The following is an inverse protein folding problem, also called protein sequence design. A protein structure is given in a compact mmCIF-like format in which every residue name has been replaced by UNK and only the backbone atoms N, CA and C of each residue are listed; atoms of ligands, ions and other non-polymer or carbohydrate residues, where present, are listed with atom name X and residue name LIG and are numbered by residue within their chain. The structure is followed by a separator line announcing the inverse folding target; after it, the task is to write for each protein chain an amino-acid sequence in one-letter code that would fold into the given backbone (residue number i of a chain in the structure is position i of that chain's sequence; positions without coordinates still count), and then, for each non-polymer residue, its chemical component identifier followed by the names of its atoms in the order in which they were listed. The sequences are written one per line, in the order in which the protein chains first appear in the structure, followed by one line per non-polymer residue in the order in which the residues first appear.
data_IF_792282257188
#
_entry.id   IF_792282257188
#
_cell.length_a   1.000
_cell.length_b   1.000
_cell.length_c   1.000
_cell.angle_alpha   90.00
_cell.angle_beta   90.00
_cell.angle_gamma   90.00
#
_symmetry.space_group_name_H-M   'P 1'
#
loop_
_entity.id
_entity.type
_entity.pdbx_description
1 polymer ?
#
# COMPACT_ATOMS: atom_id res chain seq x y z
N UNK A 1 -13.07 8.25 17.39
CA UNK A 1 -13.44 9.79 17.97
C UNK A 1 -12.49 10.64 18.81
N UNK A 2 -12.39 9.78 20.29
CA UNK A 2 -11.32 10.08 21.59
C UNK A 2 -10.28 10.16 21.27
N UNK A 3 -9.61 9.22 20.73
CA UNK A 3 -8.47 8.25 20.68
C UNK A 3 -7.42 9.21 18.98
N UNK A 4 -8.28 9.82 18.34
CA UNK A 4 -8.06 10.42 17.17
C UNK A 4 -7.65 11.98 18.06
N UNK A 5 -8.13 12.12 18.99
CA UNK A 5 -7.59 13.64 19.44
C UNK A 5 -6.14 13.69 20.18
N UNK A 6 -5.93 12.14 20.48
CA UNK A 6 -4.51 12.09 21.47
C UNK A 6 -3.08 12.23 20.53
N UNK A 7 -2.26 12.59 21.32
CA UNK A 7 -0.71 12.35 20.84
C UNK A 7 -0.27 10.79 20.40
N UNK A 8 0.52 10.60 19.81
CA UNK A 8 0.94 9.37 19.73
C UNK A 8 1.47 8.90 21.20
N UNK A 9 2.21 9.90 21.53
CA UNK A 9 2.89 9.07 22.63
C UNK A 9 1.50 8.99 23.79
N UNK A 10 0.74 10.07 24.25
CA UNK A 10 -0.58 9.39 24.67
C UNK A 10 -1.08 8.22 24.50
N UNK A 11 -0.93 7.69 23.08
CA UNK A 11 -1.36 6.47 22.87
C UNK A 11 -0.70 5.60 22.84
N UNK A 12 0.44 5.66 22.93
CA UNK A 12 1.62 4.44 23.32
C UNK A 12 1.00 4.28 24.39
N UNK A 13 1.13 5.37 25.48
CA UNK A 13 1.13 5.23 26.95
C UNK A 13 -0.40 4.21 27.56
N UNK A 14 -1.34 4.44 26.24
CA UNK A 14 -2.85 3.52 27.11
C UNK A 14 -2.24 2.27 26.14
N UNK A 15 -1.44 2.16 25.16
CA UNK A 15 -1.52 0.77 25.02
C UNK A 15 -0.74 -0.01 25.85
N UNK A 16 0.49 0.45 26.20
CA UNK A 16 1.38 0.18 27.15
C UNK A 16 0.47 -0.55 28.31
N UNK A 17 0.10 0.01 28.36
CA UNK A 17 -0.70 -0.39 29.95
C UNK A 17 -1.97 -1.55 29.65
N UNK A 18 -2.50 -1.25 28.18
CA UNK A 18 -3.51 -2.97 27.66
C UNK A 18 -2.82 -3.40 27.31
N UNK A 19 -1.53 -3.44 26.58
CA UNK A 19 -1.24 -4.68 26.12
C UNK A 19 0.94 -4.27 25.96
N UNK A 20 1.08 -4.49 27.04
CA UNK A 20 2.76 -4.34 27.22
C UNK A 20 3.71 -5.06 25.93
N UNK A 21 3.01 -6.63 25.71
CA UNK A 21 3.75 -7.22 24.86
C UNK A 21 3.49 -6.87 23.52
N UNK A 22 2.40 -6.25 23.12
CA UNK A 22 2.17 -5.13 21.30
C UNK A 22 2.84 -4.20 21.95
N UNK A 23 3.01 -3.53 22.76
CA UNK A 23 3.84 -2.42 23.04
C UNK A 23 5.28 -2.38 22.67
N UNK A 24 6.20 -3.44 22.76
CA UNK A 24 7.91 -3.61 22.39
C UNK A 24 7.39 -3.61 20.86
N UNK A 25 6.91 -4.03 19.91
CA UNK A 25 6.89 -4.51 18.54
C UNK A 25 6.18 -3.48 17.78
N UNK A 26 5.70 -2.22 18.63
CA UNK A 26 5.04 -1.32 17.50
C UNK A 26 5.49 0.08 17.38
N UNK A 27 5.22 0.49 16.04
CA UNK A 27 6.04 2.06 15.75
C UNK A 27 5.21 3.07 16.80
N UNK A 28 5.84 3.36 17.66
CA UNK A 28 5.40 4.11 19.02
C UNK A 28 4.74 5.39 18.24
N UNK A 29 5.06 5.85 17.02
CA UNK A 29 5.76 7.21 16.37
C UNK A 29 3.88 7.10 15.66
N UNK A 30 3.62 5.82 15.19
CA UNK A 30 2.48 6.31 14.39
C UNK A 30 0.67 5.41 14.54
N UNK A 31 0.04 6.79 14.93
CA UNK A 31 -1.01 6.89 15.92
C UNK A 31 -1.93 5.85 15.08
N UNK A 32 -2.40 5.78 13.68
CA UNK A 32 -2.94 4.83 12.83
C UNK A 32 -2.80 3.53 13.69
N UNK A 33 -1.64 3.32 13.51
CA UNK A 33 -1.36 1.51 14.37
C UNK A 33 -1.58 1.68 15.76
N UNK A 34 -0.98 2.55 16.60
CA UNK A 34 -1.61 3.01 17.73
C UNK A 34 -3.26 2.70 18.41
N UNK A 35 -4.28 3.29 17.69
CA UNK A 35 -5.39 3.62 17.90
C UNK A 35 -5.99 2.23 17.11
N UNK A 36 -5.41 1.50 16.08
CA UNK A 36 -5.93 0.04 15.66
C UNK A 36 -5.42 -0.92 16.97
N UNK A 37 -4.56 -0.73 17.57
CA UNK A 37 -3.69 -1.62 18.29
C UNK A 37 -5.00 -1.40 19.88
N UNK A 38 -5.29 -0.91 20.11
CA UNK A 38 -6.02 -0.27 20.92
C UNK A 38 -7.63 -0.60 21.08
N UNK A 39 -8.11 -0.31 19.55
CA UNK A 39 -9.54 -0.71 19.65
C UNK A 39 -9.81 -2.54 19.47
N UNK A 40 -8.87 -3.56 19.37
CA UNK A 40 -8.02 -4.55 19.29
C UNK A 40 -8.25 -5.17 20.63
N UNK A 41 -7.25 -4.22 21.63
CA UNK A 41 -7.31 -4.52 23.00
C UNK A 41 -8.61 -4.34 23.91
N UNK A 42 -9.57 -3.33 23.47
CA UNK A 42 -10.80 -3.40 24.02
C UNK A 42 -11.48 -4.19 23.76
N UNK A 43 -11.86 -5.14 22.63
CA UNK A 43 -12.72 -6.18 22.08
C UNK A 43 -11.93 -7.21 22.65
N UNK A 44 -10.83 -7.92 23.02
CA UNK A 44 -10.29 -8.89 22.74
C UNK A 44 -9.65 -9.30 23.86
N UNK A 45 -9.45 -8.15 24.66
CA UNK A 45 -8.27 -8.03 25.68
C UNK A 45 -6.69 -7.73 25.52
N UNK A 46 -6.44 -8.44 24.33
CA UNK A 46 -4.84 -8.16 23.87
C UNK A 46 -4.79 -7.85 22.22
N UNK A 47 -3.64 -7.68 21.52
CA UNK A 47 -3.67 -7.79 19.94
C UNK A 47 -3.22 -9.51 20.31
N UNK A 48 -3.87 -9.90 19.28
CA UNK A 48 -3.46 -11.46 18.99
C UNK A 48 -2.12 -11.51 18.38
N UNK A 49 -1.22 -12.41 18.37
CA UNK A 49 0.16 -12.92 17.84
C UNK A 49 -0.15 -13.30 16.33
N UNK A 50 -0.34 -12.87 15.54
CA UNK A 50 -0.57 -12.94 14.22
C UNK A 50 0.62 -13.79 13.43
N UNK A 51 2.14 -13.99 13.88
CA UNK A 51 3.00 -14.60 13.41
C UNK A 51 2.60 -16.44 13.46
N UNK A 52 1.76 -16.94 14.41
CA UNK A 52 1.34 -18.01 14.32
C UNK A 52 0.32 -18.43 13.35
N UNK A 53 -0.66 -17.86 13.12
CA UNK A 53 -1.60 -18.37 12.01
C UNK A 53 -1.18 -18.18 10.75
N UNK A 54 0.09 -17.72 10.04
CA UNK A 54 0.73 -17.92 8.69
C UNK A 54 1.01 -19.90 8.78
N UNK A 55 1.52 -20.23 9.76
CA UNK A 55 1.72 -21.60 9.75
C UNK A 55 0.94 -22.85 9.23
N UNK A 56 -0.30 -22.64 9.43
CA UNK A 56 -1.61 -23.64 9.07
C UNK A 56 -2.61 -23.31 8.58
N UNK A 57 -1.84 -23.68 6.91
CA UNK A 57 -2.52 -22.85 5.61
C UNK A 57 -2.65 -24.89 5.14
N UNK A 58 -4.06 -24.76 5.09
CA UNK A 58 -3.85 -26.39 4.06
C UNK A 58 -3.72 -26.25 3.28
N UNK A 59 -3.44 -25.25 2.17
CA UNK A 59 -2.69 -24.82 0.59
C UNK A 59 -1.39 -24.83 0.79
N UNK A 60 -1.08 -24.85 -0.36
CA UNK A 60 0.78 -24.85 -0.61
C UNK A 60 0.46 -23.73 -1.44
N UNK A 61 1.29 -22.99 -1.90
CA UNK A 61 1.55 -21.26 -2.53
C UNK A 61 2.70 -21.27 -3.31
N UNK A 62 2.87 -21.06 -4.59
CA UNK A 62 3.62 -21.00 -5.26
C UNK A 62 3.43 -19.09 -5.04
N UNK A 63 4.81 -18.65 -4.90
CA UNK A 63 5.05 -16.86 -4.95
C UNK A 63 5.98 -16.58 -5.67
N UNK A 64 5.46 -15.89 -7.09
CA UNK A 64 5.80 -15.50 -8.20
C UNK A 64 6.11 -13.75 -8.14
N UNK A 65 7.32 -13.53 -7.77
CA UNK A 65 7.56 -12.10 -7.97
C UNK A 65 8.21 -11.56 -9.63
N UNK A 66 7.60 -10.91 -10.49
CA UNK A 66 8.16 -9.99 -11.79
C UNK A 66 9.26 -9.28 -11.27
N UNK A 67 10.80 -9.67 -11.51
CA UNK A 67 11.65 -9.18 -11.82
C UNK A 67 11.95 -7.80 -13.01
N UNK A 68 12.54 -7.04 -12.39
CA UNK A 68 12.46 -6.11 -13.67
C UNK A 68 14.05 -4.87 -12.89
N UNK A 69 14.73 -4.71 -14.05
CA UNK A 69 15.65 -3.31 -13.84
C UNK A 69 14.77 -2.24 -13.45
N UNK A 70 15.59 -1.77 -12.36
CA UNK A 70 15.21 -0.30 -11.79
C UNK A 70 14.82 0.61 -12.96
N UNK A 71 15.72 0.96 -14.08
CA UNK A 71 15.29 1.54 -15.02
C UNK A 71 14.18 1.51 -15.82
N UNK A 72 13.87 0.19 -15.72
CA UNK A 72 12.79 -0.56 -16.85
C UNK A 72 11.87 0.14 -15.97
N UNK A 73 11.47 -0.48 -14.82
CA UNK A 73 10.71 -0.03 -14.18
C UNK A 73 10.11 1.59 -14.01
N UNK A 74 10.99 2.31 -13.59
CA UNK A 74 11.17 3.91 -13.87
C UNK A 74 10.31 4.28 -14.77
N UNK A 75 10.53 4.06 -16.11
CA UNK A 75 10.59 4.23 -17.42
C UNK A 75 8.74 3.38 -17.79
N UNK A 76 8.49 2.30 -17.36
CA UNK A 76 7.22 2.07 -17.31
C UNK A 76 6.10 2.81 -16.62
N UNK A 77 6.46 2.73 -15.46
CA UNK A 77 5.92 4.16 -14.24
C UNK A 77 5.50 5.39 -15.11
N UNK A 78 6.25 5.92 -15.24
CA UNK A 78 6.48 7.34 -16.40
C UNK A 78 5.54 6.84 -17.56
N UNK A 79 5.72 5.90 -18.67
CA UNK A 79 4.89 5.70 -19.71
C UNK A 79 3.49 5.63 -19.22
N UNK A 80 3.15 4.82 -18.20
CA UNK A 80 1.87 4.43 -17.65
C UNK A 80 1.06 5.66 -17.34
N UNK A 81 1.65 6.31 -16.48
CA UNK A 81 0.94 7.79 -16.57
C UNK A 81 0.63 8.41 -17.34
N UNK A 82 1.03 8.80 -18.34
CA UNK A 82 0.82 9.44 -19.48
C UNK A 82 0.12 8.91 -19.68
N UNK A 83 0.40 7.74 -20.11
CA UNK A 83 -0.91 6.30 -21.05
C UNK A 83 -2.30 6.58 -20.11
N UNK A 84 -2.63 6.91 -19.15
CA UNK A 84 -4.33 7.21 -18.21
C UNK A 84 -4.14 8.46 -18.29
N UNK A 85 -3.17 9.35 -18.29
CA UNK A 85 -4.00 10.55 -18.37
C UNK A 85 -4.45 10.74 -19.60
N UNK A 86 -3.65 10.54 -20.73
CA UNK A 86 -4.13 10.78 -22.13
C UNK A 86 -5.41 9.69 -22.45
N UNK A 87 -5.94 9.20 -21.51
CA UNK A 87 -7.45 8.40 -21.21
C UNK A 87 -8.34 9.18 -20.54
N UNK A 88 -7.89 9.66 -20.41
CA UNK A 88 -9.23 10.85 -19.30
C UNK A 88 -9.23 10.85 -17.96
N UNK A 89 -7.98 9.88 -17.54
CA UNK A 89 -8.18 10.09 -15.85
C UNK A 89 -8.13 11.59 -14.96
N UNK A 90 -8.29 12.32 -15.47
CA UNK A 90 -8.47 13.76 -14.80
C UNK A 90 -10.15 14.01 -15.05
N UNK A 91 -10.68 13.62 -16.48
CA UNK A 91 -11.94 13.75 -16.38
C UNK A 91 -12.39 12.85 -15.91
N UNK A 92 -12.32 11.64 -15.42
CA UNK A 92 -12.85 10.65 -14.47
C UNK A 92 -12.83 11.23 -13.11
N UNK A 93 -12.22 11.95 -12.50
CA UNK A 93 -12.32 12.41 -11.06
C UNK A 93 -12.98 13.53 -11.36
N UNK A 94 -12.80 14.37 -12.29
CA UNK A 94 -14.19 15.46 -12.50
C UNK A 94 -15.94 14.70 -12.41
N UNK A 95 -15.80 14.01 -13.24
CA UNK A 95 -16.69 13.50 -13.00
C UNK A 95 -17.32 13.03 -11.73
N UNK A 96 -16.55 11.89 -11.52
CA UNK A 96 -16.91 11.69 -9.82
C UNK A 96 -17.25 12.64 -8.54
N UNK A 97 -16.31 13.93 -8.90
CA UNK A 97 -16.68 15.24 -8.62
C UNK A 97 -18.24 15.30 -7.91
N UNK A 98 -18.38 15.50 -9.56
CA UNK A 98 -20.18 16.05 -10.58
C UNK A 98 -21.10 15.28 -9.73
N UNK A 99 -20.50 13.51 -9.55
CA UNK A 99 -21.97 12.88 -9.36
C UNK A 99 -21.98 12.97 -7.53
N UNK A 100 -21.40 14.20 -7.21
CA UNK A 100 -21.46 14.09 -5.68
C UNK A 100 -20.79 13.89 -4.78
N UNK A 101 -19.46 12.74 -5.33
CA UNK A 101 -18.47 11.91 -4.27
C UNK A 101 -17.25 13.59 -3.46
N UNK A 102 -17.47 13.43 -2.39
CA UNK A 102 -16.20 14.26 -1.78
C UNK A 102 -15.07 13.97 -2.22
N UNK A 103 -14.17 15.71 -1.89
CA UNK A 103 -12.80 15.23 -2.53
C UNK A 103 -12.08 14.13 -1.41
N UNK A 104 -12.58 14.11 0.08
CA UNK A 104 -12.03 13.19 1.13
C UNK A 104 -11.95 11.65 0.02
N UNK A 105 -13.22 11.74 -0.08
CA UNK A 105 -13.55 10.35 -0.79
C UNK A 105 -12.65 9.91 -2.06
N UNK A 106 -12.81 10.76 -3.23
CA UNK A 106 -11.95 10.86 -3.93
C UNK A 106 -10.40 10.53 -3.76
N UNK A 107 -9.71 11.31 -3.14
CA UNK A 107 -8.52 11.25 -2.32
C UNK A 107 -8.41 9.75 -1.70
N UNK A 108 -9.18 9.28 -1.32
CA UNK A 108 -9.11 8.06 -0.55
C UNK A 108 -8.77 6.45 -1.80
N UNK A 109 -9.11 7.30 -3.14
CA UNK A 109 -9.00 6.39 -4.30
C UNK A 109 -7.99 5.53 -4.39
N UNK A 110 -6.54 6.30 -4.39
CA UNK A 110 -5.14 6.15 -4.87
C UNK A 110 -4.10 6.86 -4.65
N UNK A 111 -3.17 6.70 -5.43
CA UNK A 111 -2.09 7.80 -5.35
C UNK A 111 -2.18 8.76 -6.56
N UNK A 112 -2.68 8.58 -7.77
CA UNK A 112 -3.19 9.96 -8.80
C UNK A 112 -4.43 10.19 -8.30
N UNK A 113 -5.14 9.50 -7.42
CA UNK A 113 -6.52 10.60 -6.75
C UNK A 113 -6.73 11.18 -5.77
N UNK A 114 -5.41 11.37 -5.50
CA UNK A 114 -4.74 11.95 -3.98
C UNK A 114 -4.18 13.31 -4.66
N UNK A 115 -3.89 13.50 -5.95
CA UNK A 115 -2.99 14.64 -6.57
C UNK A 115 -3.79 15.06 -7.43
N UNK A 116 -4.58 14.12 -8.47
CA UNK A 116 -5.59 15.36 -9.21
C UNK A 116 -6.33 16.15 -8.51
N UNK A 117 -7.25 15.91 -7.91
CA UNK A 117 -8.01 17.07 -6.85
C UNK A 117 -6.85 18.22 -6.75
N UNK A 118 -5.90 18.32 -6.36
CA UNK A 118 -5.05 19.18 -6.20
C UNK A 118 -4.63 20.41 -7.35
N UNK A 119 -4.63 19.77 -8.03
CA UNK A 119 -4.68 19.91 -10.21
C UNK A 119 -5.94 20.60 -9.74
N UNK A 120 -7.22 19.90 -9.66
CA UNK A 120 -8.71 20.54 -10.13
C UNK A 120 -8.78 21.56 -9.22
N UNK A 121 -8.45 21.52 -8.09
CA UNK A 121 -8.39 23.04 -6.87
C UNK A 121 -7.61 23.89 -7.31
N UNK A 122 -6.35 24.40 -7.92
CA UNK A 122 -5.44 24.95 -8.73
C UNK A 122 -4.58 25.15 -7.43
N UNK A 123 -4.04 23.97 -6.66
CA UNK A 123 -3.23 23.93 -5.71
C UNK A 123 -1.80 23.31 -6.55
N UNK A 124 -2.23 22.73 -7.80
CA UNK A 124 -1.15 22.09 -8.38
C UNK A 124 -1.19 22.87 -9.87
N UNK A 125 0.06 23.61 -10.49
CA UNK A 125 -0.55 25.02 -11.43
C UNK A 125 -0.13 24.23 -13.01
N UNK A 126 0.16 23.02 -13.26
CA UNK A 126 0.61 22.40 -14.98
C UNK A 126 0.45 20.86 -14.17
N UNK A 127 -0.26 20.55 -15.86
CA UNK A 127 -0.03 18.93 -15.71
C UNK A 127 1.05 18.76 -15.97
N UNK A 128 1.99 19.09 -16.13
CA UNK A 128 3.76 19.00 -16.10
C UNK A 128 4.51 18.39 -14.41
N UNK A 129 3.53 19.25 -13.75
CA UNK A 129 3.94 19.41 -11.87
C UNK A 129 3.16 18.12 -11.55
N UNK A 130 1.84 17.97 -12.00
CA UNK A 130 0.95 16.79 -11.56
C UNK A 130 1.71 15.46 -12.21
N UNK A 131 2.26 15.49 -13.42
CA UNK A 131 3.09 14.55 -14.16
C UNK A 131 4.15 13.69 -13.00
N UNK A 132 4.44 15.06 -12.54
CA UNK A 132 5.88 14.69 -11.35
C UNK A 132 5.58 14.06 -10.41
N UNK A 133 5.11 14.81 -9.45
CA UNK A 133 4.23 14.21 -8.04
C UNK A 133 3.24 12.88 -8.33
N UNK A 134 2.78 12.54 -9.31
CA UNK A 134 2.41 11.45 -9.41
C UNK A 134 3.68 10.67 -9.71
N UNK A 135 4.12 10.51 -10.69
CA UNK A 135 5.94 9.90 -10.73
C UNK A 135 6.30 9.54 -9.16
N UNK A 136 6.73 10.39 -8.42
CA UNK A 136 7.07 10.52 -7.29
C UNK A 136 6.62 9.98 -6.58
N UNK A 137 5.29 9.70 -6.18
CA UNK A 137 4.67 9.22 -5.93
C UNK A 137 4.52 7.25 -5.84
N UNK A 138 4.36 7.00 -7.43
CA UNK A 138 4.23 5.56 -7.77
C UNK A 138 5.70 5.03 -8.00
N UNK A 139 6.52 5.86 -7.71
CA UNK A 139 8.02 5.10 -7.59
C UNK A 139 8.25 4.75 -6.42
N UNK A 140 8.03 5.71 -5.13
CA UNK A 140 8.22 5.53 -3.78
C UNK A 140 7.27 4.18 -3.55
N UNK A 141 6.38 3.97 -4.44
CA UNK A 141 5.10 3.10 -3.38
C UNK A 141 5.52 1.72 -4.18
N UNK A 142 6.10 1.55 -5.10
CA UNK A 142 6.81 0.47 -6.10
C UNK A 142 8.01 0.44 -5.36
N UNK A 143 9.44 1.11 -4.67
CA UNK A 143 10.11 0.74 -4.16
C UNK A 143 9.73 0.58 -2.36
N UNK A 144 8.60 1.22 -2.19
CA UNK A 144 8.04 0.31 -0.77
C UNK A 144 7.43 -1.45 -1.07
N UNK A 145 6.73 -1.30 -2.19
CA UNK A 145 6.48 -2.51 -2.63
C UNK A 145 7.45 -3.68 -2.53
N UNK A 146 8.46 -3.49 -3.14
CA UNK A 146 9.83 -4.11 -3.41
C UNK A 146 10.34 -4.15 -2.58
N UNK A 147 10.70 -3.20 -0.99
CA UNK A 147 11.41 -3.47 -0.15
C UNK A 147 10.38 -4.27 1.04
N UNK A 148 8.63 -4.42 0.87
CA UNK A 148 7.89 -5.23 1.54
C UNK A 148 8.40 -7.18 0.80
N UNK A 149 7.90 -6.86 -0.15
CA UNK A 149 7.88 -8.37 -0.88
C UNK A 149 9.67 -8.96 -0.62
N UNK A 150 11.17 -8.27 -0.74
CA UNK A 150 11.76 -8.75 -0.13
C UNK A 150 12.32 -9.65 0.84
N UNK A 151 11.32 -9.16 1.78
CA UNK A 151 11.35 -9.88 3.27
C UNK A 151 10.82 -11.53 3.00
N UNK A 152 10.39 -11.43 2.18
CA UNK A 152 9.96 -13.08 1.84
C UNK A 152 10.47 -13.61 1.22
N UNK A 153 11.17 -14.80 1.47
CA UNK A 153 12.86 -15.06 1.12
C UNK A 153 11.79 -16.96 0.27
N UNK A 154 10.22 -17.26 0.33
CA UNK A 154 9.78 -17.75 -0.36
C UNK A 154 9.21 -17.53 -2.00
N UNK A 155 9.41 -15.75 -1.99
CA UNK A 155 9.19 -15.49 -3.39
C UNK A 155 10.31 -16.03 -4.12
N UNK A 156 9.39 -16.93 -5.52
CA UNK A 156 10.80 -17.07 -6.38
C UNK A 156 10.64 -15.79 -7.67
N UNK A 157 11.54 -14.67 -7.79
CA UNK A 157 11.61 -13.70 -8.11
C UNK A 157 12.15 -14.06 -10.01
N UNK A 158 11.27 -13.85 -10.83
CA UNK A 158 11.52 -14.23 -12.37
C UNK A 158 11.11 -13.20 -13.27
N UNK A 159 11.83 -13.03 -14.43
CA UNK A 159 12.24 -11.92 -15.42
C UNK A 159 11.60 -12.39 -16.70
N UNK A 160 10.98 -13.72 -16.91
CA UNK A 160 10.62 -13.84 -18.40
C UNK A 160 9.50 -14.62 -17.87
N UNK A 161 8.65 -14.76 -19.10
CA UNK A 161 7.54 -15.55 -19.41
C UNK A 161 7.70 -17.06 -18.80
N UNK A 162 8.57 -17.61 -19.80
CA UNK A 162 9.18 -19.26 -19.78
C UNK A 162 9.71 -19.99 -18.90
N UNK A 163 9.97 -19.10 -17.82
CA UNK A 163 10.55 -19.45 -15.96
C UNK A 163 9.62 -19.35 -15.45
N UNK A 164 8.32 -18.48 -15.51
CA UNK A 164 7.61 -18.22 -14.82
C UNK A 164 6.48 -19.31 -15.33
N UNK A 165 5.93 -20.16 -16.62
CA UNK A 165 5.62 -21.16 -16.80
C UNK A 165 5.93 -22.26 -16.62
N UNK A 166 7.28 -22.63 -16.48
CA UNK A 166 7.56 -23.55 -15.83
C UNK A 166 7.74 -23.79 -14.29
N UNK A 167 7.94 -22.59 -13.97
CA UNK A 167 7.79 -23.16 -12.71
C UNK A 167 5.70 -23.11 -12.00
N UNK A 168 5.61 -22.88 -12.67
CA UNK A 168 3.96 -23.47 -12.32
C UNK A 168 3.88 -24.47 -12.85
N UNK A 169 4.15 -25.17 -14.05
CA UNK A 169 4.15 -26.84 -14.18
C UNK A 169 4.78 -27.45 -13.29
N UNK A 170 6.12 -27.06 -12.83
CA UNK A 170 6.39 -27.50 -11.77
C UNK A 170 6.12 -27.78 -10.88
N UNK A 171 5.21 -27.03 -10.00
CA UNK A 171 4.46 -26.56 -8.76
C UNK A 171 3.21 -27.42 -8.79
N UNK A 172 2.85 -27.20 -10.09
CA UNK A 172 1.38 -28.09 -10.38
C UNK A 172 1.78 -29.94 -10.56
N UNK A 173 2.82 -30.17 -10.97
CA UNK A 173 3.15 -31.75 -11.04
C UNK A 173 3.65 -32.57 -9.78
N UNK A 174 4.36 -31.48 -8.86
CA UNK A 174 4.43 -32.00 -7.61
C UNK A 174 3.56 -32.20 -6.73
N UNK A 175 2.35 -32.09 -6.99
CA UNK A 175 0.89 -32.12 -6.10
C UNK A 175 0.29 -33.29 -6.81
#
# INVERSE_FOLDING_TARGET
KDLEKKSPAQLFAILKKSDPIRAKNIDAKNPVRLIRAIEICRVLGSVPDTRYKILNTKYQFLQIGIAREKEELHQRISLNIRKRLQAGMITEVEKLKNSGLSWEKIKSFGLSFKLIPQYLNGEIKTQEELIEKIYLAEKNYAKRQMTWFKKNNKIKWLTDYKEIELSVKDFIRTR
#
